data_IF_583569740832
#
_entry.id   IF_583569740832
#
_cell.length_a   1.000
_cell.length_b   1.000
_cell.length_c   1.000
_cell.angle_alpha   90.00
_cell.angle_beta   90.00
_cell.angle_gamma   90.00
#
_symmetry.space_group_name_H-M   'P 1'
#
loop_
_entity.id
_entity.type
_entity.pdbx_description
1 polymer ?
#
# COMPACT_ATOMS: atom_id res chain seq x y z
N UNK A 1 65.40 13.25 6.78
CA UNK A 1 66.45 12.31 7.59
C UNK A 1 65.35 11.08 8.13
N UNK A 2 66.11 10.36 8.14
CA UNK A 2 65.84 9.08 8.91
C UNK A 2 64.84 8.49 9.78
N UNK A 3 64.52 7.62 9.46
CA UNK A 3 63.07 6.92 10.72
C UNK A 3 63.28 6.25 11.90
N UNK A 4 62.12 6.03 12.80
CA UNK A 4 62.33 5.30 14.00
C UNK A 4 62.64 3.86 13.85
N UNK A 5 62.45 3.04 15.51
CA UNK A 5 62.45 1.58 15.38
C UNK A 5 61.45 1.35 16.07
N UNK A 6 61.45 0.11 15.84
CA UNK A 6 60.24 -1.04 16.13
C UNK A 6 61.31 -1.37 17.91
N UNK A 7 59.66 -1.75 18.50
CA UNK A 7 60.09 -2.97 19.93
C UNK A 7 58.73 -2.80 20.14
N UNK A 8 58.27 -4.22 19.22
CA UNK A 8 58.58 -5.71 20.22
C UNK A 8 57.51 -6.37 21.26
N UNK A 9 56.80 -6.75 21.23
CA UNK A 9 55.93 -7.85 21.92
C UNK A 9 56.34 -8.41 23.21
N UNK A 10 54.77 -8.34 23.97
CA UNK A 10 55.13 -9.06 25.43
C UNK A 10 53.87 -9.52 24.96
N UNK A 11 53.31 -11.09 25.23
CA UNK A 11 52.44 -11.67 25.16
C UNK A 11 52.46 -12.13 26.79
N UNK A 12 50.98 -11.82 28.05
CA UNK A 12 50.70 -12.32 28.65
C UNK A 12 49.98 -13.42 28.82
N UNK A 13 49.80 -14.47 29.00
CA UNK A 13 48.72 -15.81 29.42
C UNK A 13 48.54 -15.10 30.91
N UNK A 14 46.80 -14.97 30.71
CA UNK A 14 46.29 -15.46 32.12
C UNK A 14 45.31 -16.40 32.09
N UNK A 15 45.65 -17.35 32.71
CA UNK A 15 44.20 -18.19 32.95
C UNK A 15 43.37 -17.90 33.90
N UNK A 16 41.97 -18.01 33.62
CA UNK A 16 41.21 -17.90 35.11
C UNK A 16 39.59 -17.63 34.90
N UNK A 17 39.38 -18.45 35.18
CA UNK A 17 37.56 -18.26 36.30
C UNK A 17 36.79 -18.61 35.07
N UNK A 18 35.86 -19.67 35.05
CA UNK A 18 34.66 -19.66 34.18
C UNK A 18 33.48 -19.72 35.07
N UNK A 19 33.16 -18.62 35.41
CA UNK A 19 31.98 -18.61 36.27
C UNK A 19 30.83 -18.34 34.99
N UNK A 20 30.43 -19.82 35.34
CA UNK A 20 28.98 -20.10 34.77
C UNK A 20 27.94 -19.14 35.51
N UNK A 21 26.99 -18.17 35.15
CA UNK A 21 26.08 -17.24 35.28
C UNK A 21 25.08 -17.87 34.38
N UNK A 22 24.16 -18.54 35.55
CA UNK A 22 23.12 -19.11 34.91
C UNK A 22 21.72 -17.87 34.63
N UNK A 23 21.60 -17.57 34.05
CA UNK A 23 20.82 -16.40 33.10
C UNK A 23 19.69 -17.13 33.41
N UNK A 24 18.59 -16.99 34.36
CA UNK A 24 17.48 -17.31 34.43
C UNK A 24 16.71 -16.59 33.13
N UNK A 25 16.67 -17.10 32.08
CA UNK A 25 16.06 -16.56 30.98
C UNK A 25 14.33 -16.40 31.52
N UNK A 26 13.61 -15.09 31.15
CA UNK A 26 12.25 -14.88 31.38
C UNK A 26 11.90 -15.27 30.06
N UNK A 27 11.31 -15.98 30.16
CA UNK A 27 11.17 -16.61 28.76
C UNK A 27 9.82 -15.71 28.52
N UNK A 28 9.86 -14.63 27.64
CA UNK A 28 9.03 -14.04 27.32
C UNK A 28 8.02 -14.34 26.49
N UNK A 29 6.83 -15.08 26.41
CA UNK A 29 5.68 -15.52 26.12
C UNK A 29 5.77 -14.59 25.00
N UNK A 30 5.69 -15.05 23.44
CA UNK A 30 5.44 -14.71 22.37
C UNK A 30 4.32 -15.04 21.95
N UNK A 31 3.09 -13.91 22.02
CA UNK A 31 2.12 -14.22 21.69
C UNK A 31 2.62 -14.33 20.37
N UNK A 32 2.53 -15.94 20.17
CA UNK A 32 2.06 -16.38 18.31
C UNK A 32 1.01 -16.45 18.03
N UNK A 33 1.08 -15.97 17.07
CA UNK A 33 -0.54 -15.41 16.40
C UNK A 33 -0.73 -17.08 16.20
N UNK A 34 -2.09 -17.13 16.62
CA UNK A 34 -2.95 -18.43 16.19
C UNK A 34 -2.81 -18.47 14.15
N UNK A 35 -1.97 -19.83 13.97
CA UNK A 35 -2.11 -20.30 12.68
C UNK A 35 -3.09 -20.83 12.28
N UNK A 36 -4.63 -20.13 12.01
CA UNK A 36 -5.64 -20.85 11.53
C UNK A 36 -6.05 -20.89 9.98
N UNK A 37 -5.29 -21.13 9.38
CA UNK A 37 -5.04 -21.55 7.71
C UNK A 37 -6.75 -21.74 7.02
N UNK A 38 -7.86 -22.20 8.12
CA UNK A 38 -9.14 -22.31 7.48
C UNK A 38 -10.04 -21.72 7.21
N UNK A 39 -9.95 -20.39 7.78
CA UNK A 39 -11.11 -19.52 7.83
C UNK A 39 -11.46 -18.85 6.37
N UNK A 40 -12.46 -18.75 5.98
CA UNK A 40 -12.63 -18.52 4.90
C UNK A 40 -12.64 -16.71 4.99
N UNK A 41 -11.70 -15.97 4.01
CA UNK A 41 -11.12 -14.01 4.23
C UNK A 41 -12.80 -13.54 4.00
N UNK A 42 -13.27 -13.17 5.57
CA UNK A 42 -14.67 -11.93 5.33
C UNK A 42 -13.89 -10.93 6.55
N UNK A 43 -14.47 -9.92 6.06
CA UNK A 43 -15.11 -8.80 7.29
C UNK A 43 -15.18 -9.49 8.48
N UNK A 44 -16.84 -10.42 8.58
CA UNK A 44 -16.75 -10.67 9.98
C UNK A 44 -15.66 -11.57 10.66
N UNK A 45 -15.16 -12.24 9.52
CA UNK A 45 -13.87 -13.45 10.12
C UNK A 45 -12.53 -12.25 10.58
N UNK A 46 -12.14 -11.25 9.88
CA UNK A 46 -11.31 -9.94 10.29
C UNK A 46 -12.17 -9.59 12.10
N UNK A 47 -13.01 -9.29 11.66
CA UNK A 47 -13.59 -8.71 12.95
C UNK A 47 -13.09 -9.45 14.37
N UNK A 48 -13.71 -10.59 13.79
CA UNK A 48 -13.66 -11.64 15.36
C UNK A 48 -12.24 -12.07 15.45
N UNK A 49 -11.32 -12.05 14.02
CA UNK A 49 -9.73 -12.39 14.94
C UNK A 49 -8.95 -10.78 15.31
N UNK A 50 -9.20 -9.66 15.21
CA UNK A 50 -9.17 -8.19 16.07
C UNK A 50 -9.67 -7.90 17.02
N UNK A 51 -10.88 -8.70 17.35
CA UNK A 51 -11.96 -8.91 18.67
C UNK A 51 -11.14 -9.12 19.65
N UNK A 52 -10.21 -10.77 19.27
CA UNK A 52 -9.28 -11.83 20.36
C UNK A 52 -7.83 -10.68 20.58
N UNK A 53 -7.70 -10.10 19.83
CA UNK A 53 -6.46 -8.74 20.36
C UNK A 53 -6.61 -7.58 21.22
N UNK A 54 -6.78 -7.98 22.48
CA UNK A 54 -6.85 -6.92 23.53
C UNK A 54 -6.04 -6.15 23.82
N UNK A 55 -4.85 -5.93 23.18
CA UNK A 55 -3.71 -5.29 23.38
C UNK A 55 -2.63 -5.71 22.42
N UNK A 56 -1.62 -4.91 21.49
CA UNK A 56 -0.69 -5.12 21.03
C UNK A 56 0.72 -4.47 21.79
N UNK A 57 1.88 -4.88 21.91
CA UNK A 57 2.92 -4.48 22.41
C UNK A 57 3.91 -3.25 21.60
N UNK A 58 4.67 -2.68 22.06
CA UNK A 58 5.27 -1.82 21.49
C UNK A 58 6.30 -2.61 20.09
N UNK A 59 6.22 -2.32 19.04
CA UNK A 59 6.98 -2.46 18.37
C UNK A 59 8.20 -2.23 18.22
N UNK A 60 9.44 -3.37 17.98
CA UNK A 60 10.51 -3.51 17.68
C UNK A 60 11.17 -2.43 16.98
N UNK A 61 10.36 -2.53 15.43
CA UNK A 61 10.74 -2.80 13.96
C UNK A 61 10.59 -1.18 13.75
N UNK A 62 8.93 -0.51 14.69
CA UNK A 62 8.01 0.34 13.86
C UNK A 62 8.01 1.57 15.20
N UNK A 63 9.27 2.43 15.52
CA UNK A 63 9.35 2.75 16.70
C UNK A 63 8.60 4.34 16.88
N UNK A 64 8.14 5.09 15.30
CA UNK A 64 7.45 5.65 15.55
C UNK A 64 5.51 5.54 15.83
N UNK A 65 5.19 4.03 15.93
CA UNK A 65 3.89 3.32 15.55
C UNK A 65 3.54 2.91 17.19
N UNK A 66 2.51 4.05 17.53
CA UNK A 66 2.26 3.29 18.65
C UNK A 66 1.28 2.33 18.73
N UNK A 67 1.69 1.76 19.95
CA UNK A 67 0.27 0.06 19.36
C UNK A 67 -1.32 0.02 19.40
N UNK A 68 -1.47 0.79 20.38
CA UNK A 68 -2.85 0.88 20.53
C UNK A 68 -3.73 1.63 19.23
N UNK A 69 -2.94 2.79 18.79
CA UNK A 69 -3.20 3.49 17.60
C UNK A 69 -3.50 2.52 16.37
N UNK A 70 -2.64 2.18 16.65
CA UNK A 70 -1.75 1.35 15.36
C UNK A 70 -3.82 -0.05 15.07
N UNK A 71 -3.58 -0.66 16.12
CA UNK A 71 -4.55 -1.67 16.54
C UNK A 71 -6.26 -0.81 16.02
N UNK A 72 -6.34 0.12 16.41
CA UNK A 72 -7.78 0.94 16.34
C UNK A 72 -7.82 1.39 14.87
N UNK A 73 -6.81 1.66 13.77
CA UNK A 73 -6.62 1.60 12.73
C UNK A 73 -7.13 0.28 11.94
N UNK A 74 -6.40 -0.52 12.15
CA UNK A 74 -6.93 -2.32 11.83
C UNK A 74 -8.73 -2.30 11.91
N UNK A 75 -8.92 -1.62 13.03
CA UNK A 75 -10.30 -1.86 13.59
C UNK A 75 -11.01 -1.07 13.04
N UNK A 76 -10.83 0.01 12.37
CA UNK A 76 -11.35 1.00 11.42
C UNK A 76 -11.59 0.60 10.35
N UNK A 77 -10.42 0.48 9.46
CA UNK A 77 -10.37 -0.09 8.25
C UNK A 77 -11.04 -1.95 8.22
N UNK A 78 -11.26 -2.49 8.88
CA UNK A 78 -12.32 -3.45 8.86
C UNK A 78 -13.86 -3.33 9.22
N UNK A 79 -13.91 -2.41 9.86
CA UNK A 79 -15.41 -1.91 10.24
C UNK A 79 -16.07 -0.67 8.93
N UNK A 80 -15.04 0.18 8.19
CA UNK A 80 -15.17 0.73 7.68
C UNK A 80 -14.13 0.51 6.19
N UNK A 81 -14.88 -0.24 5.71
CA UNK A 81 -13.75 -0.42 4.16
C UNK A 81 -13.18 0.51 3.31
N UNK A 82 -14.16 1.59 3.18
CA UNK A 82 -13.88 2.59 2.57
C UNK A 82 -12.61 3.65 2.63
N UNK A 83 -12.71 3.83 4.34
CA UNK A 83 -11.80 4.48 5.11
C UNK A 83 -10.34 4.66 4.95
N UNK A 84 -9.35 3.65 4.23
CA UNK A 84 -8.10 3.87 3.85
C UNK A 84 -8.10 4.91 3.55
N UNK A 85 -6.73 5.84 3.90
CA UNK A 85 -6.57 7.41 3.13
C UNK A 85 -5.07 7.63 3.01
N UNK A 86 -4.92 7.86 1.51
CA UNK A 86 -3.65 7.94 1.02
C UNK A 86 -2.99 9.28 1.02
N UNK A 87 -3.60 10.34 1.63
CA UNK A 87 -3.30 11.95 1.76
C UNK A 87 -3.28 12.40 0.83
N UNK A 88 -3.31 13.61 1.00
CA UNK A 88 -3.83 14.48 -0.68
C UNK A 88 -2.82 15.07 -0.93
N UNK A 89 -1.66 15.34 0.24
CA UNK A 89 0.11 16.13 -0.55
C UNK A 89 1.09 14.81 -0.32
N UNK A 90 0.47 13.67 -1.20
CA UNK A 90 1.18 12.64 -1.23
C UNK A 90 0.87 11.78 -2.50
N UNK A 91 1.94 11.04 -3.32
CA UNK A 91 1.37 10.23 -4.44
C UNK A 91 1.17 8.69 -4.46
N UNK A 92 0.93 8.35 -2.56
CA UNK A 92 0.22 6.85 -2.61
C UNK A 92 -0.98 6.65 -3.21
N UNK A 93 -1.37 7.20 -4.29
CA UNK A 93 -3.28 7.02 -4.79
C UNK A 93 -2.95 5.36 -5.34
N UNK A 94 -2.61 5.34 -6.27
CA UNK A 94 -2.24 3.70 -6.60
C UNK A 94 -1.96 2.84 -4.99
N UNK A 95 -1.32 2.94 -4.53
CA UNK A 95 -1.26 1.89 -3.39
C UNK A 95 -2.85 1.91 -2.43
N UNK A 96 -3.39 3.73 -2.27
CA UNK A 96 -4.16 3.58 -2.03
C UNK A 96 -5.73 2.50 -2.24
N UNK A 97 -5.53 2.77 -3.79
CA UNK A 97 -6.45 2.07 -4.54
C UNK A 97 -6.61 0.79 -4.27
N UNK A 98 -5.19 0.06 -4.51
CA UNK A 98 -5.06 -1.12 -4.13
C UNK A 98 -5.28 -1.62 -3.26
N UNK A 99 -5.09 -0.64 -1.69
CA UNK A 99 -5.53 -1.16 -0.42
C UNK A 99 -6.83 -1.69 0.16
N UNK A 100 -8.04 -0.63 -1.21
CA UNK A 100 -9.44 -0.56 -0.76
C UNK A 100 -9.72 -2.13 -1.52
N UNK A 101 -9.00 -2.13 -2.86
CA UNK A 101 -9.26 -4.00 -3.50
C UNK A 101 -8.94 -5.02 -2.35
N UNK A 102 -7.83 -4.83 -2.00
CA UNK A 102 -7.20 -6.04 -0.70
C UNK A 102 -8.33 -6.21 0.12
N UNK A 103 -8.77 -5.40 0.79
CA UNK A 103 -9.64 -5.06 1.78
C UNK A 103 -10.85 -5.67 1.27
N UNK A 104 -11.69 -4.96 0.07
CA UNK A 104 -12.85 -6.15 0.10
C UNK A 104 -12.53 -7.45 -0.76
N UNK A 105 -11.15 -7.76 -1.51
CA UNK A 105 -10.91 -9.26 -1.45
C UNK A 105 -11.07 -10.18 -0.47
N UNK A 106 -9.81 -9.75 0.18
CA UNK A 106 -9.16 -10.38 1.47
C UNK A 106 -8.67 -9.53 2.89
N UNK A 107 -9.94 -9.68 3.13
CA UNK A 107 -10.21 -8.58 4.29
C UNK A 107 -9.07 -8.98 5.98
N UNK A 108 -9.34 -10.46 5.82
CA UNK A 108 -8.53 -11.52 6.97
C UNK A 108 -6.96 -11.19 6.98
N UNK A 109 -6.44 -11.78 5.17
CA UNK A 109 -5.62 -11.42 4.95
C UNK A 109 -4.86 -10.27 4.83
N UNK A 110 -5.60 -9.14 4.76
CA UNK A 110 -4.90 -7.90 5.13
C UNK A 110 -4.66 -7.39 6.43
N UNK A 111 -5.36 -7.85 7.37
CA UNK A 111 -5.09 -7.89 8.65
C UNK A 111 -3.62 -8.35 9.50
N UNK A 112 -4.07 -9.64 9.01
CA UNK A 112 -3.14 -10.47 9.35
C UNK A 112 -1.95 -10.22 8.95
N UNK A 113 -1.37 -9.76 7.32
CA UNK A 113 -0.77 -9.08 6.83
C UNK A 113 0.24 -7.98 7.23
N UNK A 114 -0.66 -7.12 7.62
CA UNK A 114 -0.12 -5.79 8.64
C UNK A 114 0.16 -5.83 9.78
N UNK A 115 -0.03 -6.55 10.90
CA UNK A 115 0.28 -7.73 12.01
C UNK A 115 1.55 -8.41 11.98
N UNK A 116 2.02 -9.12 11.06
CA UNK A 116 2.95 -9.63 10.93
C UNK A 116 4.15 -8.24 10.70
N UNK A 117 4.23 -7.45 9.73
CA UNK A 117 5.06 -6.46 9.45
C UNK A 117 5.08 -5.55 10.63
N UNK A 118 4.21 -5.47 11.44
CA UNK A 118 4.13 -4.29 12.75
C UNK A 118 4.86 -5.20 13.80
N UNK A 119 5.04 -6.46 13.52
CA UNK A 119 5.32 -7.44 14.65
C UNK A 119 6.79 -7.78 14.50
N UNK A 120 7.10 -8.15 13.20
CA UNK A 120 7.80 -8.49 12.74
C UNK A 120 9.33 -8.24 12.03
N UNK A 121 8.72 -6.77 11.48
CA UNK A 121 9.56 -5.75 10.79
C UNK A 121 9.44 -6.04 9.17
N UNK A 122 8.71 -7.43 8.67
CA UNK A 122 8.83 -8.06 7.22
C UNK A 122 7.24 -8.99 7.86
N UNK A 123 6.47 -9.31 6.00
CA UNK A 123 5.54 -9.86 5.97
C UNK A 123 5.33 -10.71 4.79
N UNK A 124 5.11 -12.07 4.54
CA UNK A 124 4.57 -12.70 3.47
C UNK A 124 3.63 -12.20 3.26
N UNK A 125 3.11 -12.45 1.82
CA UNK A 125 1.53 -12.30 1.30
C UNK A 125 1.74 -12.60 -0.24
N UNK A 126 0.83 -13.63 -0.46
CA UNK A 126 0.43 -14.02 -1.82
C UNK A 126 2.10 -14.65 -2.58
N UNK A 127 2.67 -14.65 -1.70
CA UNK A 127 4.33 -15.33 -2.33
C UNK A 127 5.12 -14.61 -2.35
N UNK A 128 4.80 -13.09 -2.23
CA UNK A 128 5.71 -11.81 -1.66
C UNK A 128 6.29 -11.37 -0.70
N UNK A 129 7.11 -11.18 -0.01
CA UNK A 129 7.95 -10.82 0.61
C UNK A 129 8.23 -9.41 0.95
N UNK A 130 7.56 -8.59 1.67
CA UNK A 130 7.96 -7.57 2.33
C UNK A 130 8.72 -7.14 3.27
N UNK A 131 10.06 -6.43 3.19
CA UNK A 131 10.61 -6.29 3.81
C UNK A 131 11.33 -4.94 4.12
N UNK A 132 10.61 -3.90 4.65
CA UNK A 132 11.52 -2.47 4.37
C UNK A 132 12.22 -1.97 4.83
N UNK A 133 12.87 -1.52 4.23
CA UNK A 133 14.49 -0.52 4.60
C UNK A 133 14.24 -0.35 5.87
N UNK A 134 15.49 -0.25 6.87
CA UNK A 134 15.28 0.90 8.21
C UNK A 134 14.54 2.10 8.37
N UNK A 135 15.38 3.16 7.18
CA UNK A 135 14.64 4.37 6.68
C UNK A 135 13.17 4.02 6.82
N UNK A 136 12.07 3.56 6.18
CA UNK A 136 10.78 3.48 6.37
C UNK A 136 10.41 3.23 7.52
N UNK A 137 10.83 2.30 8.33
CA UNK A 137 10.49 1.76 9.17
C UNK A 137 10.60 2.82 10.38
N UNK A 138 11.30 3.80 10.53
CA UNK A 138 11.55 5.22 11.14
C UNK A 138 10.96 5.66 10.62
N UNK A 139 10.70 6.37 8.98
CA UNK A 139 9.76 7.06 8.94
C UNK A 139 8.04 6.87 9.08
N UNK A 140 7.72 5.19 9.36
CA UNK A 140 6.29 5.68 9.22
C UNK A 140 6.03 5.66 11.13
N UNK A 141 4.79 6.46 10.53
CA UNK A 141 3.78 6.83 12.31
C UNK A 141 4.28 8.59 11.99
N UNK A 142 5.39 8.83 12.01
CA UNK A 142 6.18 10.12 11.83
C UNK A 142 6.45 10.92 11.03
N UNK A 143 5.56 10.95 9.32
CA UNK A 143 5.51 11.38 8.40
C UNK A 143 5.46 12.81 8.68
N UNK A 144 6.01 14.00 8.23
CA UNK A 144 6.48 14.95 8.51
C UNK A 144 6.60 15.63 6.91
N UNK A 145 6.40 15.68 5.80
CA UNK A 145 6.69 16.43 4.94
C UNK A 145 5.58 17.70 4.71
N UNK A 146 5.82 18.88 4.48
CA UNK A 146 5.24 19.78 4.73
C UNK A 146 4.41 20.02 6.00
N UNK A 147 4.79 19.35 7.01
CA UNK A 147 3.83 19.03 8.03
C UNK A 147 3.35 17.76 8.16
N UNK A 148 2.33 17.34 9.32
CA UNK A 148 2.30 16.70 9.28
C UNK A 148 1.67 16.22 8.93
N UNK A 149 1.53 14.54 8.32
CA UNK A 149 0.64 14.37 7.06
C UNK A 149 -0.91 13.57 7.87
N UNK A 150 -2.06 13.77 6.99
CA UNK A 150 -3.41 13.06 7.94
C UNK A 150 -3.35 11.65 7.08
N UNK A 151 -2.76 11.00 7.26
CA UNK A 151 -2.03 9.11 7.21
C UNK A 151 -2.28 9.04 7.92
N UNK A 152 -3.02 8.01 8.53
CA UNK A 152 -3.08 7.22 10.32
C UNK A 152 -2.00 6.22 9.78
N UNK A 153 -1.30 5.83 10.76
CA UNK A 153 -0.03 5.21 11.54
C UNK A 153 -0.03 3.78 10.61
N UNK A 154 -1.08 3.02 10.65
CA UNK A 154 -0.95 1.86 9.83
C UNK A 154 -0.74 2.10 8.11
N UNK A 155 -1.81 3.03 7.81
CA UNK A 155 -1.61 3.23 6.42
C UNK A 155 0.01 3.62 5.65
N UNK A 156 0.41 4.40 6.38
CA UNK A 156 1.88 5.11 6.66
C UNK A 156 2.84 3.95 6.56
N UNK A 157 3.03 2.89 7.60
CA UNK A 157 3.54 1.92 7.16
C UNK A 157 3.32 1.20 6.21
N UNK A 158 2.05 0.56 5.74
CA UNK A 158 1.14 0.33 4.33
C UNK A 158 2.18 0.65 3.07
N UNK A 159 1.80 2.04 2.95
CA UNK A 159 1.83 2.76 1.28
C UNK A 159 3.73 2.63 1.72
N UNK A 160 4.25 2.85 2.77
CA UNK A 160 5.70 3.29 2.24
C UNK A 160 6.66 2.12 2.44
N UNK A 161 5.84 0.87 2.73
CA UNK A 161 6.32 -0.74 2.64
C UNK A 161 6.38 -1.03 1.17
N UNK A 162 4.95 -0.79 0.84
CA UNK A 162 4.61 -1.02 -0.58
C UNK A 162 5.30 -0.17 -1.35
N UNK A 163 5.70 1.39 -0.95
CA UNK A 163 6.71 1.85 -2.34
C UNK A 163 7.85 1.36 -2.56
N UNK A 164 8.65 1.37 -1.06
CA UNK A 164 9.81 0.68 -0.91
C UNK A 164 9.93 -0.54 -1.54
N UNK A 165 9.36 -1.90 -1.63
CA UNK A 165 8.90 -2.86 -2.04
C UNK A 165 9.43 -2.74 -4.00
N UNK A 166 8.36 -2.01 -4.11
CA UNK A 166 7.59 -1.77 -5.95
C UNK A 166 8.78 -0.79 -6.65
N UNK A 167 9.42 -0.04 -5.79
CA UNK A 167 10.72 0.88 -5.84
C UNK A 167 10.26 2.28 -7.21
N UNK A 168 8.43 2.93 -6.63
CA UNK A 168 8.53 3.83 -7.58
C UNK A 168 8.07 3.72 -8.58
N UNK A 169 7.58 4.44 -9.52
CA UNK A 169 7.34 5.05 -10.86
C UNK A 169 8.41 4.50 -12.03
N UNK A 170 9.45 4.60 -11.78
CA UNK A 170 10.40 4.50 -13.06
C UNK A 170 11.12 3.27 -12.29
N UNK A 171 11.61 2.93 -11.25
CA UNK A 171 12.46 1.91 -11.01
C UNK A 171 13.75 1.94 -11.30
N UNK A 172 14.36 2.82 -12.02
CA UNK A 172 15.48 3.36 -12.91
C UNK A 172 16.93 3.07 -11.98
N UNK A 173 16.41 3.42 -10.61
CA UNK A 173 17.29 3.76 -9.73
C UNK A 173 16.89 2.83 -7.91
N UNK A 174 17.88 1.73 -7.37
CA UNK A 174 17.13 1.67 -6.37
C UNK A 174 17.65 2.58 -5.20
N UNK A 175 16.51 3.60 -5.42
CA UNK A 175 16.72 4.76 -4.42
C UNK A 175 15.83 4.45 -3.51
N UNK A 176 16.70 4.43 -2.30
CA UNK A 176 16.11 4.29 -0.83
C UNK A 176 15.25 5.45 -0.42
N UNK A 177 14.24 5.61 0.46
CA UNK A 177 13.34 6.66 1.10
C UNK A 177 14.56 7.87 2.05
N UNK A 178 13.72 8.79 1.29
CA UNK A 178 14.12 9.89 2.20
C UNK A 178 12.91 10.56 2.52
N UNK A 179 13.20 11.76 3.61
CA UNK A 179 11.57 12.70 3.72
C UNK A 179 11.58 13.10 2.87
N UNK A 180 10.30 13.20 2.55
CA UNK A 180 9.18 13.94 1.55
C UNK A 180 9.77 13.34 -0.30
N UNK A 181 9.71 12.33 0.06
CA UNK A 181 9.38 11.35 -1.08
C UNK A 181 8.47 11.13 -1.09
N UNK A 182 7.25 10.87 -0.53
CA UNK A 182 5.72 10.64 -0.54
C UNK A 182 5.25 11.78 -1.29
N UNK A 183 6.00 12.96 -1.81
CA UNK A 183 5.20 13.75 -2.44
C UNK A 183 5.90 13.43 -4.33
N UNK A 184 6.84 12.58 -4.26
CA UNK A 184 7.75 12.59 -5.39
C UNK A 184 7.58 10.94 -6.40
N UNK A 185 7.95 10.50 -7.24
CA UNK A 185 8.14 9.89 -8.16
C UNK A 185 8.22 8.34 -7.09
N UNK A 186 9.17 8.57 -6.66
CA UNK A 186 9.12 7.52 -5.59
C UNK A 186 8.26 6.92 -4.67
N UNK A 187 7.35 7.31 -4.35
CA UNK A 187 5.64 7.35 -3.83
C UNK A 187 4.87 6.76 -5.11
N UNK A 188 5.02 7.06 -6.05
CA UNK A 188 4.05 6.98 -7.18
C UNK A 188 4.15 5.18 -7.76
N UNK A 189 3.46 4.96 -8.46
CA UNK A 189 3.36 3.72 -8.84
C UNK A 189 2.69 3.90 -10.15
N UNK A 190 3.38 3.48 -11.14
CA UNK A 190 3.00 3.56 -13.17
C UNK A 190 2.10 2.44 -13.28
N UNK A 191 1.24 2.71 -13.91
CA UNK A 191 0.21 2.01 -14.34
C UNK A 191 0.68 0.29 -14.52
N UNK A 192 1.34 0.10 -15.42
CA UNK A 192 1.82 -1.27 -15.66
C UNK A 192 2.25 -1.57 -14.12
N UNK A 193 2.99 -1.38 -13.31
CA UNK A 193 3.16 -1.69 -12.00
C UNK A 193 1.97 -2.13 -10.96
N UNK A 194 1.05 -1.07 -11.52
CA UNK A 194 -0.18 -1.60 -10.52
C UNK A 194 -1.07 -2.81 -10.77
N UNK A 195 -1.13 -2.87 -12.51
CA UNK A 195 -2.00 -3.52 -12.77
C UNK A 195 -0.81 -5.40 -12.59
N UNK A 196 0.36 -5.22 -12.10
CA UNK A 196 0.79 -6.18 -12.05
C UNK A 196 0.57 -6.44 -10.82
N UNK A 197 1.02 -5.62 -9.63
CA UNK A 197 0.23 -5.83 -8.28
C UNK A 197 -0.93 -6.13 -8.15
N UNK A 198 -2.05 -5.80 -9.42
CA UNK A 198 -3.46 -6.53 -8.83
C UNK A 198 -3.34 -8.24 -9.21
N UNK A 199 -2.69 -8.82 -10.42
CA UNK A 199 -2.19 -9.67 -11.10
C UNK A 199 -1.61 -10.86 -9.64
N UNK A 200 -0.82 -10.23 -9.12
CA UNK A 200 0.68 -11.26 -8.19
C UNK A 200 -0.28 -11.14 -6.55
N UNK A 201 -1.02 -9.99 -6.34
CA UNK A 201 -1.16 -9.94 -4.79
C UNK A 201 -2.84 -10.86 -4.71
N UNK A 202 -3.67 -9.87 -5.62
CA UNK A 202 -4.73 -10.50 -5.74
C UNK A 202 -5.28 -11.18 -6.35
N UNK A 203 -4.23 -11.93 -7.14
CA UNK A 203 -4.59 -12.86 -8.11
C UNK A 203 -5.57 -12.62 -9.25
N UNK A 204 -5.93 -11.77 -9.71
CA UNK A 204 -7.34 -11.45 -10.33
C UNK A 204 -6.56 -11.30 -11.67
N UNK A 205 -7.16 -12.21 -12.66
CA UNK A 205 -7.41 -11.55 -14.17
C UNK A 205 -7.45 -10.62 -14.73
N UNK A 206 -6.34 -9.85 -14.90
CA UNK A 206 -6.38 -8.26 -15.42
C UNK A 206 -6.52 -7.87 -16.84
N UNK A 207 -7.77 -7.50 -17.28
CA UNK A 207 -7.18 -7.05 -18.68
C UNK A 207 -7.23 -5.06 -18.52
N UNK A 208 -6.04 -4.61 -19.15
CA UNK A 208 -5.80 -3.32 -19.09
C UNK A 208 -5.71 -2.74 -20.68
N UNK A 209 -6.23 -1.49 -20.82
CA UNK A 209 -6.38 -0.71 -21.33
C UNK A 209 -5.44 0.92 -21.58
N UNK A 210 -5.13 1.44 -22.64
CA UNK A 210 -4.23 2.97 -22.04
C UNK A 210 -3.34 2.53 -21.27
N UNK A 211 -2.73 3.52 -20.74
CA UNK A 211 -1.09 3.79 -19.97
C UNK A 211 -0.79 4.90 -19.66
N UNK A 212 0.58 5.28 -19.16
CA UNK A 212 0.84 6.34 -18.64
C UNK A 212 0.56 7.79 -19.41
N UNK A 213 1.24 7.47 -20.75
CA UNK A 213 1.36 8.61 -21.85
C UNK A 213 0.42 8.02 -23.14
N UNK A 214 -0.44 6.61 -22.87
CA UNK A 214 -1.25 6.31 -24.37
C UNK A 214 -2.76 6.63 -23.68
N UNK A 215 -3.58 7.04 -24.25
CA UNK A 215 -5.15 7.19 -23.81
C UNK A 215 -5.68 5.69 -24.78
N UNK A 216 -6.41 4.92 -23.52
CA UNK A 216 -7.45 4.06 -23.94
C UNK A 216 -7.94 4.47 -25.50
N UNK A 217 -7.53 3.59 -26.95
CA UNK A 217 -8.64 3.98 -27.99
C UNK A 217 -9.87 2.84 -27.69
N UNK A 218 -10.89 3.66 -27.75
CA UNK A 218 -12.20 2.76 -27.75
C UNK A 218 -13.00 3.77 -28.60
N UNK A 219 -14.11 3.13 -29.93
CA UNK A 219 -14.99 3.91 -29.91
C UNK A 219 -16.20 4.86 -29.01
N UNK A 220 -16.96 3.53 -28.57
CA UNK A 220 -17.57 3.95 -27.12
C UNK A 220 -17.26 4.07 -26.03
N UNK A 221 -16.39 4.76 -25.56
CA UNK A 221 -15.72 4.70 -23.99
C UNK A 221 -16.58 4.55 -23.03
N UNK A 222 -17.55 5.16 -22.58
CA UNK A 222 -19.10 4.62 -22.11
C UNK A 222 -19.36 3.57 -22.01
N UNK A 223 -19.99 2.64 -23.02
CA UNK A 223 -20.22 1.53 -23.24
C UNK A 223 -19.06 0.78 -22.98
N UNK A 224 -17.99 0.54 -22.74
CA UNK A 224 -16.69 -0.36 -22.71
C UNK A 224 -16.78 -0.39 -21.42
N UNK A 225 -16.76 1.14 -20.44
CA UNK A 225 -16.84 0.64 -19.42
C UNK A 225 -17.62 0.18 -18.44
N UNK A 226 -19.01 0.80 -18.87
CA UNK A 226 -20.14 -0.19 -17.98
C UNK A 226 -20.08 -1.68 -18.73
N UNK A 227 -19.87 -1.80 -19.81
CA UNK A 227 -19.76 -3.54 -19.80
C UNK A 227 -18.46 -4.50 -19.09
N UNK A 228 -17.25 -3.66 -18.97
CA UNK A 228 -16.72 -3.87 -17.82
C UNK A 228 -16.88 -3.86 -16.41
N UNK A 229 -17.45 -3.09 -15.89
CA UNK A 229 -18.01 -2.71 -14.52
C UNK A 229 -18.99 -4.24 -14.56
N UNK A 230 -20.13 -4.29 -15.29
CA UNK A 230 -21.03 -5.26 -15.20
C UNK A 230 -20.37 -6.65 -14.98
N UNK A 231 -18.87 -7.07 -15.22
CA UNK A 231 -18.22 -8.41 -15.11
C UNK A 231 -17.34 -8.02 -13.99
N UNK A 232 -16.88 -7.11 -13.21
CA UNK A 232 -16.16 -6.94 -12.39
C UNK A 232 -15.82 -6.13 -11.91
N UNK A 233 -14.33 -6.29 -10.92
CA UNK A 233 -14.06 -4.13 -10.94
C UNK A 233 -13.17 -3.68 -12.23
N UNK A 234 -13.70 -2.25 -12.12
CA UNK A 234 -13.23 -1.07 -13.08
C UNK A 234 -12.15 -0.14 -11.80
N UNK A 235 -10.76 0.04 -12.31
CA UNK A 235 -9.83 0.90 -11.93
C UNK A 235 -9.69 1.96 -12.85
N UNK A 236 -10.04 3.36 -12.83
CA UNK A 236 -9.28 4.45 -13.93
C UNK A 236 -8.18 4.91 -13.40
N UNK A 237 -7.47 5.09 -14.05
CA UNK A 237 -6.07 5.90 -13.91
C UNK A 237 -6.35 6.83 -15.12
N UNK A 238 -7.08 8.36 -14.16
CA UNK A 238 -7.05 9.37 -14.36
C UNK A 238 -6.03 10.87 -14.74
N UNK A 239 -6.18 11.75 -15.39
CA UNK A 239 -6.08 13.12 -15.29
C UNK A 239 -6.85 13.76 -14.07
N UNK A 240 -5.91 14.09 -12.91
CA UNK A 240 -6.90 14.27 -11.61
C UNK A 240 -6.51 15.76 -11.40
N UNK A 241 -5.63 16.60 -12.52
CA UNK A 241 -5.67 18.15 -12.44
C UNK A 241 -6.80 18.74 -12.67
N UNK A 242 -7.44 17.75 -14.19
CA UNK A 242 -8.45 18.27 -15.13
C UNK A 242 -9.72 18.10 -13.57
N UNK A 243 -10.25 17.20 -13.13
CA UNK A 243 -10.99 16.74 -11.72
C UNK A 243 -10.90 17.78 -10.95
N UNK A 244 -9.92 18.03 -10.12
CA UNK A 244 -9.93 18.57 -9.03
C UNK A 244 -8.54 20.26 -9.40
N UNK A 245 -9.10 20.90 -9.47
CA UNK A 245 -8.18 22.39 -9.49
C UNK A 245 -7.21 22.34 -8.92
N UNK A 246 -7.51 21.50 -7.18
CA UNK A 246 -6.74 22.05 -6.39
C UNK A 246 -5.03 20.98 -5.88
N UNK A 247 -5.02 20.20 -7.48
CA UNK A 247 -4.15 18.71 -6.84
C UNK A 247 -2.86 19.68 -7.01
N UNK A 248 -2.38 18.77 -6.46
CA UNK A 248 -1.31 19.18 -5.71
C UNK A 248 0.25 18.77 -6.42
N UNK A 249 0.05 17.75 -7.73
CA UNK A 249 1.03 17.19 -8.66
C UNK A 249 1.55 18.61 -9.29
N UNK A 250 3.14 18.48 -9.36
CA UNK A 250 4.02 19.86 -9.65
C UNK A 250 3.91 19.74 -10.90
N UNK A 251 3.57 18.54 -11.51
CA UNK A 251 3.58 18.39 -13.08
C UNK A 251 2.56 18.82 -14.19
N UNK A 252 3.15 20.08 -14.36
CA UNK A 252 2.11 20.19 -15.65
C UNK A 252 1.47 19.96 -16.90
N UNK A 253 2.22 18.41 -17.35
CA UNK A 253 2.09 18.14 -18.25
C UNK A 253 -0.05 17.24 -17.80
N UNK A 254 -0.23 17.38 -19.11
CA UNK A 254 -1.46 16.46 -19.50
C UNK A 254 -1.34 14.91 -19.15
N UNK A 255 -0.76 14.75 -17.97
CA UNK A 255 -0.69 13.09 -18.17
C UNK A 255 -1.33 12.64 -16.96
N UNK A 256 -1.80 11.43 -16.34
CA UNK A 256 -2.59 10.64 -15.52
C UNK A 256 -1.83 10.66 -14.13
N UNK A 257 -2.79 11.18 -13.04
CA UNK A 257 -1.54 11.44 -12.03
C UNK A 257 -2.35 10.51 -10.45
N UNK A 258 -3.80 9.94 -11.63
CA UNK A 258 -4.82 9.39 -10.17
C UNK A 258 -5.49 7.94 -10.15
N UNK A 259 -5.36 7.52 -9.09
CA UNK A 259 -6.47 5.86 -9.49
C UNK A 259 -7.58 6.12 -8.64
N UNK A 260 -8.40 6.14 -9.34
CA UNK A 260 -9.91 5.73 -8.71
C UNK A 260 -10.60 4.18 -9.19
N UNK A 261 -10.57 3.90 -7.79
CA UNK A 261 -11.99 2.69 -8.19
C UNK A 261 -13.45 2.78 -8.74
N UNK A 262 -14.47 2.62 -9.72
CA UNK A 262 -15.14 2.73 -9.82
C UNK A 262 -16.15 1.96 -9.27
N UNK A 263 -17.51 2.33 -8.95
CA UNK A 263 -18.60 1.62 -8.16
C UNK A 263 -19.69 1.56 -9.16
N UNK A 264 -20.01 2.81 -9.72
CA UNK A 264 -21.02 2.74 -10.76
C UNK A 264 -21.03 4.09 -12.28
N UNK A 265 -21.15 3.53 -13.07
CA UNK A 265 -21.62 4.51 -14.35
C UNK A 265 -22.84 4.73 -14.43
N UNK A 266 -23.53 5.49 -14.93
CA UNK A 266 -24.42 6.02 -15.77
C UNK A 266 -24.78 7.03 -16.40
N UNK A 267 -25.28 6.74 -17.66
CA UNK A 267 -25.81 8.06 -18.57
C UNK A 267 -26.77 8.56 -18.73
N UNK A 268 -27.47 9.52 -18.58
CA UNK A 268 -28.50 10.35 -18.96
C UNK A 268 -28.73 11.63 -19.76
N UNK A 269 -28.96 11.59 -21.50
CA UNK A 269 -28.99 12.70 -22.59
C UNK A 269 -27.09 12.67 -22.57
N UNK A 270 -26.26 14.03 -22.16
CA UNK A 270 -25.00 14.18 -22.96
C UNK A 270 -24.67 14.38 -20.91
N UNK A 271 -25.24 14.01 -20.04
CA UNK A 271 -24.18 13.68 -18.74
C UNK A 271 -24.00 12.45 -18.33
N UNK A 272 -22.71 12.31 -18.10
CA UNK A 272 -22.43 10.86 -17.28
C UNK A 272 -22.02 10.71 -15.94
N UNK A 273 -22.55 10.23 -15.11
CA UNK A 273 -22.38 10.30 -13.51
C UNK A 273 -21.33 9.14 -13.20
N UNK A 274 -20.33 9.48 -12.47
CA UNK A 274 -19.55 8.29 -12.32
C UNK A 274 -19.37 8.41 -10.66
N UNK A 275 -19.62 7.48 -9.71
CA UNK A 275 -19.83 6.97 -8.58
C UNK A 275 -18.60 5.99 -7.92
N UNK A 276 -17.36 6.71 -7.12
CA UNK A 276 -16.15 5.41 -6.77
C UNK A 276 -15.51 5.99 -5.94
N UNK A 277 -14.59 5.18 -5.64
CA UNK A 277 -13.99 5.16 -4.59
C UNK A 277 -12.60 6.34 -4.93
N UNK A 278 -12.16 7.20 -3.27
CA UNK A 278 -11.41 8.15 -4.02
C UNK A 278 -11.18 8.94 -2.41
N UNK A 279 -9.89 8.93 -1.92
CA UNK A 279 -9.48 9.73 -0.62
C UNK A 279 -10.32 9.14 0.74
N UNK A 280 -10.19 7.77 0.71
CA UNK A 280 -10.92 7.27 2.05
C UNK A 280 -12.67 7.43 1.80
N UNK A 281 -13.01 7.58 0.77
CA UNK A 281 -14.82 8.02 0.65
C UNK A 281 -15.48 7.16 -1.09
N UNK A 282 -16.32 7.73 -0.89
CA UNK A 282 -17.27 7.58 -2.46
C UNK A 282 -17.11 9.32 -2.99
N UNK A 283 -16.82 9.10 -4.13
CA UNK A 283 -17.27 10.61 -4.87
C UNK A 283 -17.97 10.42 -5.85
N UNK A 284 -18.45 11.37 -6.44
CA UNK A 284 -19.66 11.43 -7.65
C UNK A 284 -18.96 12.48 -8.57
N UNK A 285 -18.84 12.21 -9.52
CA UNK A 285 -18.65 13.03 -10.60
C UNK A 285 -19.77 13.26 -11.86
N UNK A 286 -19.86 14.22 -12.42
CA UNK A 286 -20.94 14.34 -13.19
C UNK A 286 -19.93 15.20 -14.12
N UNK A 287 -20.27 14.54 -15.63
CA UNK A 287 -19.16 14.87 -17.03
C UNK A 287 -19.91 14.71 -18.17
N UNK A 288 -19.17 15.35 -19.15
CA UNK A 288 -19.76 14.67 -20.18
C UNK A 288 -18.80 13.66 -20.76
N UNK A 289 -19.80 13.13 -22.39
CA UNK A 289 -18.54 11.73 -22.67
C UNK A 289 -17.25 12.65 -23.10
N UNK A 290 -17.09 13.71 -23.93
CA UNK A 290 -15.80 14.15 -24.57
C UNK A 290 -14.88 14.83 -23.17
N UNK A 291 -15.67 15.05 -22.11
CA UNK A 291 -14.51 15.05 -20.92
C UNK A 291 -14.03 13.72 -20.31
N UNK A 292 -14.59 12.89 -20.32
CA UNK A 292 -14.34 11.17 -19.73
C UNK A 292 -13.68 10.65 -20.84
N UNK A 293 -13.19 11.11 -22.23
CA UNK A 293 -12.24 10.81 -22.65
C UNK A 293 -11.27 11.53 -22.56
N UNK A 294 -11.04 13.19 -21.95
CA UNK A 294 -9.93 13.84 -22.06
C UNK A 294 -9.35 13.61 -20.34
N UNK A 295 -10.01 12.83 -19.55
CA UNK A 295 -9.53 12.43 -18.32
C UNK A 295 -9.03 11.17 -18.25
N UNK A 296 -9.54 9.87 -18.85
CA UNK A 296 -9.17 8.79 -18.70
C UNK A 296 -7.81 8.53 -19.82
N UNK A 297 -6.95 7.64 -19.02
CA UNK A 297 -5.47 7.21 -19.47
C UNK A 297 -5.32 5.93 -19.43
N UNK A 298 -5.84 5.33 -18.34
CA UNK A 298 -5.89 3.80 -17.95
C UNK A 298 -6.72 3.37 -17.99
N UNK A 299 -7.54 2.52 -18.59
CA UNK A 299 -9.12 1.40 -17.76
C UNK A 299 -8.76 0.23 -17.24
N UNK A 300 -8.31 -0.51 -15.80
CA UNK A 300 -8.28 -1.72 -15.81
C UNK A 300 -9.34 -2.75 -15.25
N UNK A 301 -9.41 -3.62 -15.81
CA UNK A 301 -10.58 -4.38 -15.36
C UNK A 301 -10.40 -5.68 -14.96
N UNK A 302 -10.68 -6.22 -13.60
CA UNK A 302 -10.45 -6.77 -12.81
C UNK A 302 -11.43 -7.85 -12.71
N UNK A 303 -11.26 -9.66 -13.08
CA UNK A 303 -12.06 -10.79 -12.38
C UNK A 303 -11.22 -11.38 -11.52
N UNK A 304 -11.74 -12.35 -10.70
CA UNK A 304 -11.40 -13.48 -9.64
C UNK A 304 -10.80 -14.41 -10.92
N UNK A 305 -9.94 -15.06 -10.66
CA UNK A 305 -9.38 -16.18 -11.41
C UNK A 305 -10.35 -17.35 -10.88
N UNK A 306 -11.00 -18.27 -12.04
CA UNK A 306 -11.77 -19.38 -11.51
C UNK A 306 -10.79 -20.60 -10.73
N UNK A 307 -10.76 -21.15 -9.81
CA UNK A 307 -10.33 -22.02 -9.69
C UNK A 307 -10.05 -23.23 -10.34
N UNK A 308 -8.42 -23.33 -10.54
CA UNK A 308 -8.58 -24.09 -11.94
C UNK A 308 -9.37 -25.93 -11.13
N UNK A 309 -9.90 -25.73 -12.27
CA UNK A 309 -10.99 -27.38 -12.13
C UNK A 309 -9.76 -28.49 -11.80
N UNK A 310 -9.44 -29.00 -10.64
CA UNK A 310 -8.76 -29.78 -10.46
C UNK A 310 -9.28 -31.44 -10.75
#
# INVERSE_FOLDING_TARGET
MKPPPLQRTIAVFAMGLCLIITNAGNARTQNTLPADTSSTSSFKNAVVFLDKLEKLEPSPYWPNIQPALFLQNLKTNIRQPLSPYQGRGTNFCGYGAFTYLLLKDDPLGYVQLLLQLYQKGRAEYAGIMFNPSNRVKVAAGNLKFKGILDIRPAEQMWYLCLADHFKGYLNIFNRQYDPGDEDLFWASVNYAKFNRMLQKMLHFKVQAKGGDIIRPHTGDLFGYITQKLATGQVILFINNRLVHKKDHTKLKLGVPTHFIVLDEITKTGNTITLTYWDYGGKTLMQLTPAFLKKIIFGITHCTKKEPDAS
#
